data_IF_465833685739
#
_entry.id   IF_465833685739
#
_cell.length_a   1.000
_cell.length_b   1.000
_cell.length_c   1.000
_cell.angle_alpha   90.00
_cell.angle_beta   90.00
_cell.angle_gamma   90.00
#
_symmetry.space_group_name_H-M   'P 1'
#
loop_
_entity.id
_entity.type
_entity.pdbx_description
1 polymer ?
#
# COMPACT_ATOMS: atom_id res chain seq x y z
N UNK A 1 -6.24 19.54 15.38
CA UNK A 1 -6.53 18.83 14.19
C UNK A 1 -5.38 18.26 13.37
N UNK A 2 -4.54 17.34 13.93
CA UNK A 2 -3.55 16.18 13.35
C UNK A 2 -3.52 14.99 13.35
N UNK A 3 -4.19 14.28 14.70
CA UNK A 3 -4.51 13.13 15.16
C UNK A 3 -5.57 12.03 14.15
N UNK A 4 -6.05 12.62 13.28
CA UNK A 4 -6.98 12.06 12.06
C UNK A 4 -6.05 11.83 10.98
N UNK A 5 -5.07 12.73 10.87
CA UNK A 5 -4.25 12.12 9.41
C UNK A 5 -3.57 11.54 9.67
N UNK A 6 -2.57 11.78 10.86
CA UNK A 6 -1.40 10.97 11.15
C UNK A 6 -2.04 8.74 11.59
N UNK A 7 -3.58 9.40 11.86
CA UNK A 7 -4.37 7.39 12.16
C UNK A 7 -4.14 7.13 10.75
N UNK A 8 -5.14 7.97 9.85
CA UNK A 8 -5.39 7.63 8.54
C UNK A 8 -3.92 7.10 7.50
N UNK A 9 -2.81 7.90 8.02
CA UNK A 9 -1.70 7.44 7.68
C UNK A 9 -0.89 6.21 7.75
N UNK A 10 -1.34 6.14 9.25
CA UNK A 10 -0.73 4.75 9.86
C UNK A 10 -1.55 3.48 9.28
N UNK A 11 -2.96 3.89 9.39
CA UNK A 11 -3.79 2.52 8.60
C UNK A 11 -3.36 2.24 7.44
N UNK A 12 -3.16 3.22 6.27
CA UNK A 12 -2.28 3.31 4.94
C UNK A 12 -1.83 2.07 4.96
N UNK A 13 -0.71 2.99 5.40
CA UNK A 13 1.09 1.85 5.94
C UNK A 13 0.64 0.96 6.40
N UNK A 14 -0.46 0.37 7.53
CA UNK A 14 -0.05 -1.00 7.86
C UNK A 14 -0.90 -2.18 6.74
N UNK A 15 -2.13 -1.44 5.98
CA UNK A 15 -2.89 -2.20 5.33
C UNK A 15 -2.03 -2.62 3.85
N UNK A 16 -1.35 -1.01 3.65
CA UNK A 16 -0.35 -1.56 2.63
C UNK A 16 1.24 -2.64 2.71
N UNK A 17 1.47 -3.08 3.67
CA UNK A 17 2.34 -4.10 4.00
C UNK A 17 1.46 -4.94 4.34
N UNK A 18 0.25 -5.38 4.94
CA UNK A 18 -0.13 -6.62 4.85
C UNK A 18 -0.03 -7.02 3.40
N UNK A 19 -1.13 -5.75 2.32
CA UNK A 19 -1.17 -6.28 0.71
C UNK A 19 -0.22 -6.92 0.12
N UNK A 20 1.08 -5.84 0.53
CA UNK A 20 2.20 -6.58 -0.01
C UNK A 20 3.08 -7.78 0.02
N UNK A 21 2.88 -8.43 1.89
CA UNK A 21 3.33 -9.43 2.20
C UNK A 21 2.02 -10.63 1.23
N UNK A 22 0.76 -10.88 1.04
CA UNK A 22 -0.30 -11.33 0.49
C UNK A 22 0.48 -11.67 -1.08
N UNK A 23 0.61 -10.46 -1.64
CA UNK A 23 1.08 -10.56 -2.76
C UNK A 23 2.49 -11.39 -3.12
N UNK A 24 3.66 -11.07 -2.49
CA UNK A 24 4.30 -11.74 -1.95
C UNK A 24 4.46 -13.50 -2.30
N UNK A 25 3.61 -13.86 -1.37
CA UNK A 25 3.09 -15.02 -1.26
C UNK A 25 2.26 -15.76 -2.20
N UNK A 26 1.22 -14.86 -3.03
CA UNK A 26 1.12 -15.77 -4.05
C UNK A 26 1.69 -15.74 -5.50
N UNK A 27 2.86 -14.63 -5.27
CA UNK A 27 3.92 -14.97 -6.58
C UNK A 27 5.01 -15.89 -6.10
N UNK A 28 5.10 -16.48 -4.60
CA UNK A 28 5.98 -17.68 -4.46
C UNK A 28 5.13 -18.55 -4.63
N UNK A 29 3.77 -18.88 -4.76
CA UNK A 29 2.47 -19.97 -5.01
C UNK A 29 2.82 -20.13 -6.60
N UNK A 30 3.49 -19.05 -7.18
CA UNK A 30 3.40 -19.23 -8.77
C UNK A 30 2.09 -18.33 -9.30
N UNK A 31 1.57 -17.50 -8.76
CA UNK A 31 0.45 -16.62 -9.44
C UNK A 31 1.00 -16.03 -10.09
N UNK A 32 0.75 -15.06 -11.17
CA UNK A 32 0.42 -14.24 -11.75
C UNK A 32 -0.18 -12.61 -11.44
N UNK A 33 0.45 -11.84 -11.04
CA UNK A 33 -0.40 -10.51 -10.24
C UNK A 33 -0.12 -9.66 -11.04
N UNK A 34 -1.40 -8.79 -11.87
CA UNK A 34 -1.43 -7.97 -12.52
C UNK A 34 -0.96 -6.22 -11.72
N UNK A 35 -0.29 -6.00 -11.78
CA UNK A 35 -0.13 -4.19 -11.06
C UNK A 35 -1.49 -3.43 -11.69
N UNK A 36 -2.62 -3.80 -12.73
CA UNK A 36 -3.61 -2.96 -12.90
C UNK A 36 -4.85 -3.63 -11.41
N UNK A 37 -4.44 -4.81 -11.52
CA UNK A 37 -5.53 -5.08 -9.93
C UNK A 37 -5.35 -4.66 -9.10
N UNK A 38 -3.70 -4.46 -8.91
CA UNK A 38 -3.54 -3.87 -7.96
C UNK A 38 -3.50 -2.77 -7.50
N UNK A 39 -4.05 -1.84 -8.31
CA UNK A 39 -4.42 -0.23 -8.54
C UNK A 39 -5.49 -0.28 -8.13
N UNK A 40 -6.04 -1.17 -8.16
CA UNK A 40 -7.75 -0.85 -8.31
C UNK A 40 -8.17 -1.49 -6.66
N UNK A 41 -7.07 -1.46 -5.70
CA UNK A 41 -7.41 -2.03 -4.49
C UNK A 41 -6.76 -0.86 -3.39
N UNK A 42 -7.83 0.01 -2.92
CA UNK A 42 -7.24 0.72 -2.02
C UNK A 42 -7.04 0.13 -0.83
N UNK A 43 -5.93 1.11 0.03
CA UNK A 43 -4.87 0.72 1.05
C UNK A 43 -5.73 1.25 2.64
N UNK A 44 -6.45 1.81 2.56
CA UNK A 44 -7.59 2.55 3.13
C UNK A 44 -9.20 1.77 3.64
N UNK A 45 -8.64 0.41 4.08
CA UNK A 45 -9.76 -0.32 4.73
C UNK A 45 -10.13 0.07 5.65
N UNK A 46 -10.74 -0.03 6.31
CA UNK A 46 -11.64 0.43 7.84
C UNK A 46 -12.35 -0.43 8.61
N UNK A 47 -13.01 -1.67 7.95
CA UNK A 47 -13.68 -2.05 8.77
C UNK A 47 -13.20 -3.02 9.43
N UNK A 48 -12.11 -3.17 9.77
CA UNK A 48 -11.46 -4.15 10.71
C UNK A 48 -10.32 -3.54 11.56
N UNK A 49 -10.75 -2.23 11.66
CA UNK A 49 -10.18 -0.99 12.54
C UNK A 49 -10.69 0.13 13.09
N UNK A 50 -11.21 -0.30 14.58
CA UNK A 50 -11.62 0.72 15.54
C UNK A 50 -11.01 1.91 15.40
N UNK A 51 -11.29 3.02 14.53
CA UNK A 51 -10.51 4.81 14.05
C UNK A 51 -10.82 5.37 15.45
N UNK A 52 -12.06 5.18 16.42
CA UNK A 52 -12.37 6.01 17.14
C UNK A 52 -12.60 5.22 18.80
N UNK A 53 -11.01 4.27 18.14
CA UNK A 53 -10.96 3.20 19.72
C UNK A 53 -9.93 3.69 20.84
N UNK A 54 -9.60 3.02 21.92
CA UNK A 54 -8.71 3.38 22.84
C UNK A 54 -7.48 2.67 22.80
N UNK A 55 -6.43 3.71 22.03
CA UNK A 55 -5.11 2.67 21.81
C UNK A 55 -3.92 2.74 23.00
N UNK A 56 -3.36 2.09 23.32
CA UNK A 56 -2.46 1.52 24.15
C UNK A 56 -0.97 2.29 23.62
N UNK A 57 -0.07 2.87 24.50
CA UNK A 57 1.04 3.76 23.91
C UNK A 57 2.01 3.27 24.69
N UNK A 58 1.58 1.94 25.70
CA UNK A 58 2.93 0.96 26.14
C UNK A 58 3.69 0.66 25.03
N UNK A 59 3.26 0.17 23.82
CA UNK A 59 4.32 -0.42 22.51
C UNK A 59 5.20 0.57 21.94
N UNK A 60 4.88 2.05 22.06
CA UNK A 60 5.19 2.72 21.12
C UNK A 60 6.65 2.88 21.21
N UNK A 61 7.27 2.55 22.35
CA UNK A 61 9.38 2.52 22.12
C UNK A 61 9.81 0.85 22.00
N UNK A 62 8.89 0.41 21.61
CA UNK A 62 9.21 -0.86 20.89
C UNK A 62 9.69 -0.41 19.25
N UNK A 63 11.00 -0.56 18.70
CA UNK A 63 10.89 -0.73 17.17
C UNK A 63 10.55 -1.95 16.85
N UNK A 64 9.82 -1.77 15.49
CA UNK A 64 9.42 -2.45 14.67
C UNK A 64 10.66 -3.20 13.70
N UNK A 65 10.15 -4.52 13.30
CA UNK A 65 11.02 -5.08 12.06
C UNK A 65 10.84 -4.45 10.95
N UNK A 66 11.93 -4.32 10.43
CA UNK A 66 12.50 -3.59 9.65
C UNK A 66 11.49 -4.47 8.22
N UNK A 67 10.14 -3.87 7.66
CA UNK A 67 9.27 -4.27 6.14
C UNK A 67 10.79 -4.20 5.13
N UNK A 68 10.12 -4.90 4.12
CA UNK A 68 10.74 -5.01 3.12
C UNK A 68 9.79 -3.88 2.25
N UNK A 69 10.75 -3.14 1.43
CA UNK A 69 10.02 -2.11 0.19
C UNK A 69 10.06 -2.73 -0.83
N UNK A 70 10.40 -3.79 -1.44
CA UNK A 70 10.22 -4.54 -2.43
C UNK A 70 9.43 -5.34 -2.90
N UNK A 71 8.78 -5.11 -3.79
CA UNK A 71 7.49 -6.11 -4.50
C UNK A 71 7.68 -6.29 -5.93
N UNK A 72 8.10 -7.38 -6.15
CA UNK A 72 7.96 -8.27 -7.63
C UNK A 72 7.02 -8.13 -8.77
N UNK A 73 6.56 -7.46 -8.85
CA UNK A 73 5.57 -6.72 -9.72
C UNK A 73 5.76 -5.37 -10.41
N UNK A 74 5.49 -5.40 -12.02
CA UNK A 74 6.11 -4.69 -12.72
C UNK A 74 4.75 -3.54 -12.81
N UNK A 75 5.36 -2.21 -12.70
CA UNK A 75 3.97 -1.23 -12.65
C UNK A 75 4.62 -0.63 -13.43
N UNK A 76 5.31 -0.32 -14.61
CA UNK A 76 6.08 0.10 -15.96
C UNK A 76 4.51 0.17 -16.59
N UNK A 77 4.25 -0.55 -16.72
CA UNK A 77 2.65 -0.02 -18.08
C UNK A 77 1.81 0.89 -17.60
N UNK A 78 1.29 0.91 -16.26
CA UNK A 78 0.49 1.81 -15.48
C UNK A 78 1.14 3.30 -15.35
N UNK A 79 2.11 3.66 -15.34
CA UNK A 79 3.38 4.74 -15.27
C UNK A 79 2.86 5.30 -16.51
N UNK A 80 3.33 4.55 -17.57
CA UNK A 80 2.98 4.60 -19.45
C UNK A 80 1.73 5.36 -19.29
N UNK A 81 0.80 4.41 -19.12
CA UNK A 81 -0.87 4.79 -19.75
C UNK A 81 -0.77 6.80 -18.68
N UNK A 82 -0.53 6.69 -17.70
CA UNK A 82 -1.15 7.68 -16.43
C UNK A 82 0.03 8.74 -17.15
N UNK A 83 1.08 9.10 -17.91
CA UNK A 83 1.85 10.09 -18.71
C UNK A 83 1.16 9.85 -20.11
N UNK A 84 0.71 9.35 -20.79
CA UNK A 84 -0.30 9.41 -21.82
C UNK A 84 -1.92 10.34 -21.49
N UNK A 85 -1.97 9.63 -20.94
CA UNK A 85 -3.62 10.09 -20.29
C UNK A 85 -3.51 11.80 -19.55
N UNK A 86 -2.04 12.06 -18.85
CA UNK A 86 -1.57 13.69 -18.76
C UNK A 86 -0.73 14.24 -19.95
N UNK A 87 -0.97 13.72 -21.24
CA UNK A 87 -0.53 14.02 -22.62
C UNK A 87 0.93 14.60 -22.23
N UNK A 88 1.89 13.98 -21.65
CA UNK A 88 3.18 14.10 -21.27
C UNK A 88 4.08 13.32 -22.33
N UNK A 89 3.39 12.15 -22.71
CA UNK A 89 4.15 11.23 -23.53
C UNK A 89 4.60 11.81 -25.13
N UNK A 90 4.30 12.23 -25.86
CA UNK A 90 5.00 13.21 -27.10
C UNK A 90 5.53 14.28 -26.72
N UNK A 91 6.87 14.63 -26.01
CA UNK A 91 7.91 15.48 -26.50
C UNK A 91 8.75 14.91 -27.80
N UNK A 92 8.99 15.81 -29.01
CA UNK A 92 9.80 15.53 -29.94
C UNK A 92 10.94 14.49 -30.51
#
# INVERSE_FOLDING_TARGET
MKFNALLTNVVIFHNALDIAEIVRQLLEEGWEVDPEDLAHISPYLTEHINRFGEYSTHELGIQPEAYDPELDVDFTPLREQDLIAAGLGQAA
#
